data_IF_766531396033
#
_entry.id   IF_766531396033
#
_cell.length_a   1.000
_cell.length_b   1.000
_cell.length_c   1.000
_cell.angle_alpha   90.00
_cell.angle_beta   90.00
_cell.angle_gamma   90.00
#
_symmetry.space_group_name_H-M   'P 1'
#
loop_
_entity.id
_entity.type
_entity.pdbx_description
1 polymer ?
#
# COMPACT_ATOMS: atom_id res chain seq x y z
N UNK A 1 -24.38 -2.38 2.54
CA UNK A 1 -24.02 -1.51 0.66
C UNK A 1 -23.05 -1.11 1.32
N UNK A 2 -22.21 -0.36 0.03
CA UNK A 2 -20.67 -0.62 0.11
C UNK A 2 -20.34 0.59 0.51
N UNK A 3 -18.73 0.75 1.53
CA UNK A 3 -18.45 1.99 1.60
C UNK A 3 -16.89 1.88 2.21
N UNK A 4 -16.11 0.44 2.25
CA UNK A 4 -14.96 0.72 3.20
C UNK A 4 -13.56 0.52 2.43
N UNK A 5 -13.71 0.66 0.62
CA UNK A 5 -12.68 0.57 -0.13
C UNK A 5 -12.58 2.51 -0.50
N UNK A 6 -12.99 3.16 -0.16
CA UNK A 6 -12.69 4.94 -0.68
C UNK A 6 -11.34 5.47 0.57
N UNK A 7 -10.97 5.12 1.39
CA UNK A 7 -9.96 5.92 2.32
C UNK A 7 -8.64 5.70 1.26
N UNK A 8 -8.51 4.11 1.10
CA UNK A 8 -6.81 4.44 0.82
C UNK A 8 -6.76 4.59 -0.70
N UNK A 9 -7.33 4.44 -1.59
CA UNK A 9 -7.69 5.06 -2.56
C UNK A 9 -7.60 6.71 -2.53
N UNK A 10 -7.90 7.53 -2.06
CA UNK A 10 -8.18 8.74 -1.84
C UNK A 10 -6.59 8.85 -1.12
N UNK A 11 -5.90 8.20 -0.50
CA UNK A 11 -4.71 8.60 0.41
C UNK A 11 -3.79 7.71 -0.37
N UNK A 12 -3.87 7.14 -1.30
CA UNK A 12 -3.24 6.74 -2.48
C UNK A 12 -2.74 7.99 -3.76
N UNK A 13 -4.34 8.54 -3.88
CA UNK A 13 -4.24 9.81 -5.02
C UNK A 13 -3.59 11.07 -4.47
N UNK A 14 -3.25 11.27 -3.07
CA UNK A 14 -3.07 12.22 -2.57
C UNK A 14 -1.64 12.08 -2.31
N UNK A 15 -0.81 10.53 -1.97
CA UNK A 15 0.57 10.75 -2.14
C UNK A 15 1.16 11.09 -3.32
N UNK A 16 0.54 9.90 -4.05
CA UNK A 16 1.25 10.35 -5.60
C UNK A 16 0.88 12.06 -6.17
N UNK A 17 -0.29 12.61 -6.30
CA UNK A 17 -0.19 14.17 -6.23
C UNK A 17 0.73 14.96 -5.00
N UNK A 18 1.18 14.52 -4.27
CA UNK A 18 2.55 15.14 -3.36
C UNK A 18 3.12 14.93 -3.74
N UNK A 19 3.61 13.62 -4.41
CA UNK A 19 4.64 12.81 -4.80
C UNK A 19 5.07 13.60 -6.64
N UNK A 20 4.14 14.29 -6.96
CA UNK A 20 4.08 14.89 -8.47
C UNK A 20 4.51 13.98 -9.26
N UNK A 21 3.90 12.76 -9.08
CA UNK A 21 3.68 11.16 -9.84
C UNK A 21 2.18 11.19 -10.07
N UNK A 22 1.77 10.90 -11.46
CA UNK A 22 0.76 11.00 -11.91
C UNK A 22 0.05 9.53 -11.59
N UNK A 23 -1.00 9.49 -10.73
CA UNK A 23 -1.73 8.03 -9.76
C UNK A 23 -0.29 6.95 -10.28
N UNK A 24 0.63 7.30 -9.84
CA UNK A 24 1.55 5.99 -9.45
C UNK A 24 2.61 5.93 -8.37
N UNK A 25 2.58 5.21 -7.61
CA UNK A 25 3.61 4.93 -6.68
C UNK A 25 4.35 4.21 -6.46
N UNK A 26 5.87 4.45 -6.05
CA UNK A 26 7.13 4.12 -6.07
C UNK A 26 7.30 2.94 -4.47
N UNK A 27 7.99 2.15 -5.12
CA UNK A 27 8.38 1.32 -3.38
C UNK A 27 9.04 1.97 -1.90
N UNK A 28 9.60 2.81 -2.29
CA UNK A 28 10.01 4.13 -1.10
C UNK A 28 8.54 4.58 -0.56
N UNK A 29 8.28 5.11 -1.38
CA UNK A 29 6.67 5.67 -1.22
C UNK A 29 5.79 4.88 -0.39
N UNK A 30 5.58 3.60 -0.50
CA UNK A 30 4.72 2.63 -0.35
C UNK A 30 5.33 1.66 1.63
N UNK A 31 6.92 1.58 1.16
CA UNK A 31 7.58 1.66 2.32
C UNK A 31 7.16 3.00 3.69
N UNK A 32 7.37 3.95 2.91
CA UNK A 32 7.24 5.06 3.92
C UNK A 32 5.39 5.04 4.59
N UNK A 33 4.42 4.92 3.99
CA UNK A 33 3.51 5.13 3.91
C UNK A 33 2.50 3.48 5.11
N UNK A 34 3.40 2.13 4.95
CA UNK A 34 3.62 1.06 5.73
C UNK A 34 3.85 1.78 7.15
N UNK A 35 5.21 2.26 7.00
CA UNK A 35 6.23 2.58 8.11
C UNK A 35 5.05 4.18 8.99
N UNK A 36 4.35 4.65 8.06
CA UNK A 36 3.59 5.70 9.22
C UNK A 36 2.29 5.05 9.75
N UNK A 37 1.95 4.00 8.79
CA UNK A 37 0.84 2.98 9.29
C UNK A 37 1.34 2.54 10.29
N UNK A 38 2.14 2.20 10.49
CA UNK A 38 3.14 1.24 11.37
C UNK A 38 3.17 -0.15 11.26
N UNK A 39 2.43 -0.49 10.11
CA UNK A 39 2.70 -1.73 9.66
C UNK A 39 4.11 -2.08 9.17
N UNK A 40 4.75 -1.72 9.12
CA UNK A 40 6.39 -2.12 8.86
C UNK A 40 6.83 -2.09 10.38
N UNK A 41 6.93 -2.08 11.24
CA UNK A 41 7.36 -1.84 12.42
C UNK A 41 6.58 -3.20 13.38
N UNK A 42 4.90 -3.57 13.23
CA UNK A 42 4.16 -4.68 13.64
C UNK A 42 4.30 -6.06 12.84
N UNK A 43 4.04 -6.06 11.42
CA UNK A 43 3.88 -7.38 10.90
C UNK A 43 4.99 -7.36 9.43
N UNK A 44 4.52 -6.74 8.80
CA UNK A 44 5.37 -6.13 7.44
C UNK A 44 7.05 -5.68 7.52
N UNK A 45 7.54 -6.56 6.59
CA UNK A 45 9.13 -6.02 6.29
C UNK A 45 9.21 -5.60 5.48
N UNK A 46 10.57 -4.53 5.66
CA UNK A 46 10.85 -3.67 3.73
C UNK A 46 11.51 -5.13 3.07
N UNK A 47 11.96 -5.97 3.31
CA UNK A 47 12.44 -6.89 2.69
C UNK A 47 11.31 -7.85 1.60
N UNK A 48 9.64 -7.94 2.96
CA UNK A 48 8.90 -8.73 2.00
C UNK A 48 8.07 -7.72 1.01
N UNK A 49 8.12 -6.28 1.38
CA UNK A 49 7.68 -5.32 0.30
C UNK A 49 8.16 -5.17 -0.74
N UNK A 50 9.60 -5.24 -0.69
CA UNK A 50 10.94 -5.29 -1.94
C UNK A 50 10.80 -6.27 -2.46
N UNK A 51 10.68 -7.58 -1.87
CA UNK A 51 10.05 -8.70 -2.93
C UNK A 51 8.77 -8.61 -3.43
N UNK A 52 7.37 -8.39 -2.70
CA UNK A 52 6.63 -8.91 -3.29
C UNK A 52 6.36 -7.27 -4.70
N UNK A 53 7.23 -6.31 -4.39
CA UNK A 53 7.27 -5.30 -5.38
C UNK A 53 8.20 -5.82 -6.69
N UNK A 54 9.16 -5.90 -6.42
CA UNK A 54 10.25 -6.78 -7.31
C UNK A 54 9.42 -7.53 -8.53
N UNK A 55 8.07 -8.29 -8.01
CA UNK A 55 7.37 -9.31 -8.42
C UNK A 55 6.89 -8.45 -9.85
N UNK A 56 6.65 -7.05 -9.44
CA UNK A 56 5.71 -6.47 -10.41
C UNK A 56 6.65 -5.68 -12.10
N UNK A 57 7.67 -6.09 -11.61
CA UNK A 57 9.25 -5.52 -12.63
C UNK A 57 8.78 -4.23 -12.86
N UNK A 58 8.35 -3.86 -12.02
CA UNK A 58 7.55 -2.17 -11.81
C UNK A 58 8.39 -1.05 -11.38
N UNK A 59 8.89 0.18 -11.92
CA UNK A 59 9.36 1.57 -10.76
C UNK A 59 8.56 1.86 -9.82
N UNK A 60 7.11 1.82 -11.40
CA UNK A 60 6.00 2.75 -10.28
C UNK A 60 5.25 1.79 -10.46
N UNK A 61 4.04 1.53 -9.25
CA UNK A 61 2.34 0.89 -9.72
C UNK A 61 1.81 2.28 -9.72
N UNK A 62 0.72 1.77 -10.42
CA UNK A 62 -0.70 2.28 -10.52
C UNK A 62 -1.90 1.48 -9.01
N UNK A 63 -2.78 2.13 -8.56
CA UNK A 63 -3.30 1.76 -7.61
C UNK A 63 -3.86 0.55 -7.71
N UNK A 64 -4.26 -0.44 -8.97
CA UNK A 64 -4.86 -1.45 -9.30
C UNK A 64 -3.83 -2.25 -9.15
N UNK A 65 -2.47 -2.16 -9.28
CA UNK A 65 -1.31 -3.29 -8.87
C UNK A 65 -1.44 -2.63 -7.37
N UNK A 66 -1.17 -1.99 -6.67
CA UNK A 66 -0.91 -1.59 -5.68
C UNK A 66 -1.68 -2.11 -4.72
N UNK A 67 -2.91 -2.23 -5.14
CA UNK A 67 -4.18 -3.29 -4.39
C UNK A 67 -3.87 -4.54 -4.50
N UNK A 68 -3.24 -5.25 -5.40
CA UNK A 68 -3.21 -6.87 -6.13
C UNK A 68 -1.69 -6.94 -4.72
N UNK A 69 -0.55 -5.75 -5.17
CA UNK A 69 0.39 -5.72 -3.87
C UNK A 69 0.02 -6.15 -2.33
N UNK A 70 -0.86 -5.23 -2.08
CA UNK A 70 -1.85 -5.33 -0.63
C UNK A 70 -2.09 -6.69 -0.59
N UNK A 71 -2.57 -7.20 -1.68
CA UNK A 71 -3.70 -8.98 -1.24
C UNK A 71 -2.21 -10.03 -0.92
N UNK A 72 -1.36 -9.85 -1.89
CA UNK A 72 -0.08 -10.55 -1.85
C UNK A 72 0.72 -10.46 -0.54
N UNK A 73 0.79 -9.20 -0.08
CA UNK A 73 1.44 -9.16 1.36
C UNK A 73 0.62 -8.98 2.27
N UNK A 74 -0.77 -9.57 2.37
CA UNK A 74 -1.83 -9.91 3.40
C UNK A 74 -1.57 -11.54 2.96
N UNK A 75 -1.59 -12.33 2.17
CA UNK A 75 -1.22 -13.67 2.19
C UNK A 75 -0.08 -14.09 2.69
N UNK A 76 1.16 -13.25 1.71
CA UNK A 76 2.17 -13.51 2.61
C UNK A 76 2.67 -13.37 3.69
N UNK A 77 1.90 -12.76 5.06
CA UNK A 77 2.09 -12.18 6.02
C UNK A 77 0.96 -13.06 7.08
N UNK A 78 -0.30 -13.13 5.93
CA UNK A 78 -1.65 -14.19 7.10
C UNK A 78 -2.22 -12.65 7.84
N UNK A 79 -2.24 -11.54 6.93
CA UNK A 79 -2.58 -10.34 7.70
C UNK A 79 -3.85 -10.34 7.15
N UNK A 80 -5.31 -10.16 7.35
CA UNK A 80 -6.27 -10.06 6.58
C UNK A 80 -5.98 -8.32 5.92
N UNK A 81 -6.53 -8.64 3.93
CA UNK A 81 -6.31 -7.10 3.85
C UNK A 81 -7.25 -5.98 4.16
N UNK A 82 -8.43 -6.14 4.50
CA UNK A 82 -9.14 -5.53 5.34
C UNK A 82 -8.31 -4.69 6.51
N UNK A 83 -7.89 -5.57 7.30
CA UNK A 83 -6.57 -4.31 7.91
C UNK A 83 -5.72 -3.72 7.44
N UNK A 84 -4.98 -4.08 6.80
CA UNK A 84 -4.27 -3.64 5.77
C UNK A 84 -4.74 -2.21 5.54
N UNK A 85 -5.89 -2.50 4.63
CA UNK A 85 -6.34 -1.19 4.27
C UNK A 85 -7.22 -0.18 4.94
N UNK A 86 -7.42 -0.68 6.31
CA UNK A 86 -7.57 0.03 7.71
C UNK A 86 -6.72 1.02 8.56
N UNK A 87 -5.35 0.02 8.24
CA UNK A 87 -4.17 0.75 8.98
C UNK A 87 -3.97 1.85 8.01
N UNK A 88 -3.64 1.57 6.42
CA UNK A 88 -3.39 2.73 5.46
C UNK A 88 -3.99 3.98 5.15
N UNK A 89 -5.48 4.08 5.76
CA UNK A 89 -6.59 4.14 5.72
C UNK A 89 -7.05 5.44 7.17
N UNK A 90 -5.33 5.44 7.65
CA UNK A 90 -6.26 6.23 8.78
C UNK A 90 -7.01 7.62 8.78
N UNK A 91 -8.37 7.67 9.26
CA UNK A 91 -9.06 8.60 9.09
C UNK A 91 -8.20 9.68 9.63
N UNK A 92 -7.99 11.35 9.02
CA UNK A 92 -8.17 12.87 8.82
C UNK A 92 -9.52 12.74 9.39
#
# INVERSE_FOLDING_TARGET
>A
MPGCGKNVQNQFEALTKLANSYQKITLEQINKWLTDAKLMSEKIKPEDTKSCFDKFKSETIDFATFHKFLHELSERKGIPISELEEKLAPCM
#
